data_IF_186690266016
#
_entry.id   IF_186690266016
#
_cell.length_a   1.000
_cell.length_b   1.000
_cell.length_c   1.000
_cell.angle_alpha   90.00
_cell.angle_beta   90.00
_cell.angle_gamma   90.00
#
_symmetry.space_group_name_H-M   'P 1'
#
loop_
_entity.id
_entity.type
_entity.pdbx_description
1 polymer ?
#
# COMPACT_ATOMS: atom_id res chain seq x y z
N UNK A 1 14.49 9.76 12.58
CA UNK A 1 12.86 10.74 13.61
C UNK A 1 11.95 9.74 12.79
N UNK A 2 11.15 9.26 13.60
CA UNK A 2 9.67 8.89 13.45
C UNK A 2 9.17 10.57 13.53
N UNK A 3 8.95 10.37 12.34
CA UNK A 3 8.28 11.41 11.11
C UNK A 3 6.55 11.89 11.77
N UNK A 4 6.13 13.05 12.23
CA UNK A 4 4.77 13.25 13.26
C UNK A 4 4.25 13.06 11.36
N UNK A 5 3.20 12.69 11.76
CA UNK A 5 1.56 12.85 10.37
C UNK A 5 1.97 14.08 10.29
N UNK A 6 1.10 14.40 8.70
CA UNK A 6 0.52 15.54 8.41
C UNK A 6 -0.83 16.23 8.73
N UNK A 7 -1.10 17.28 9.17
CA UNK A 7 -2.09 17.10 10.17
C UNK A 7 -3.87 16.65 9.44
N UNK A 8 -3.63 16.32 7.95
CA UNK A 8 -4.61 15.96 7.30
C UNK A 8 -4.56 14.24 7.49
N UNK A 9 -3.59 14.05 7.88
CA UNK A 9 -3.69 12.45 7.64
C UNK A 9 -3.66 11.95 9.66
N UNK A 10 -3.11 12.95 10.17
CA UNK A 10 -3.61 12.88 11.26
C UNK A 10 -4.85 13.17 12.04
N UNK A 11 -5.74 13.85 11.58
CA UNK A 11 -7.09 13.86 11.47
C UNK A 11 -7.35 12.87 11.14
N UNK A 12 -7.50 12.25 10.08
CA UNK A 12 -8.53 11.33 9.14
C UNK A 12 -7.66 9.56 9.96
N UNK A 13 -6.23 9.81 10.78
CA UNK A 13 -5.78 9.17 11.84
C UNK A 13 -7.04 8.34 12.99
N UNK A 14 -7.41 9.63 13.53
CA UNK A 14 -8.75 9.90 14.49
C UNK A 14 -9.34 9.61 14.65
N UNK A 15 -9.77 10.51 13.35
CA UNK A 15 -11.99 10.15 13.45
C UNK A 15 -12.31 8.63 12.61
N UNK A 16 -11.13 7.78 12.03
CA UNK A 16 -11.45 6.41 11.61
C UNK A 16 -11.60 5.49 13.09
N UNK A 17 -11.22 5.99 14.52
CA UNK A 17 -11.97 5.21 15.67
C UNK A 17 -13.22 5.06 15.88
N UNK A 18 -13.68 6.16 15.08
CA UNK A 18 -15.30 5.82 14.47
C UNK A 18 -15.30 4.60 13.36
N UNK A 19 -16.03 3.58 13.57
CA UNK A 19 -15.86 2.34 12.58
C UNK A 19 -16.73 3.26 11.47
N UNK A 20 -17.86 4.04 11.49
CA UNK A 20 -19.08 4.66 10.62
C UNK A 20 -17.69 5.64 9.94
N UNK A 21 -17.07 6.16 10.23
CA UNK A 21 -15.70 7.37 9.85
C UNK A 21 -14.78 6.38 8.85
N UNK A 22 -14.57 5.23 8.89
CA UNK A 22 -13.41 4.85 7.95
C UNK A 22 -12.98 5.10 6.81
N UNK A 23 -11.84 5.38 6.62
CA UNK A 23 -11.28 6.34 5.03
C UNK A 23 -10.42 5.31 4.39
N UNK A 24 -10.83 3.81 4.53
CA UNK A 24 -9.86 2.87 3.91
C UNK A 24 -10.27 2.84 2.01
N UNK A 25 -9.50 3.38 1.51
CA UNK A 25 -9.69 3.43 -0.35
C UNK A 25 -9.77 1.56 -0.60
N UNK A 26 -10.30 0.68 -1.61
CA UNK A 26 -10.06 -0.44 -2.23
C UNK A 26 -9.98 0.03 -3.79
N UNK A 27 -9.05 -0.31 -3.98
CA UNK A 27 -8.64 -0.38 -5.65
C UNK A 27 -8.55 -1.70 -6.20
N UNK A 28 -9.46 -2.03 -6.85
CA UNK A 28 -9.62 -3.29 -7.62
C UNK A 28 -9.08 -3.57 -9.13
N UNK A 29 -8.26 -4.24 -9.32
CA UNK A 29 -7.47 -4.41 -10.50
C UNK A 29 -8.23 -6.10 -11.32
N UNK A 30 -8.62 -5.82 -12.38
CA UNK A 30 -9.11 -6.72 -13.10
C UNK A 30 -7.94 -7.41 -14.14
N UNK A 31 -7.43 -8.29 -13.15
CA UNK A 31 -6.34 -8.92 -14.56
C UNK A 31 -6.27 -9.92 -15.72
N UNK A 32 -5.87 -9.56 -16.88
CA UNK A 32 -6.36 -10.51 -17.68
C UNK A 32 -5.42 -11.71 -18.00
N UNK A 33 -4.88 -12.32 -16.55
CA UNK A 33 -3.86 -13.41 -17.26
C UNK A 33 -4.11 -13.66 -15.38
N UNK A 34 -3.50 -14.88 -14.45
CA UNK A 34 -3.68 -15.24 -13.88
C UNK A 34 -1.87 -14.99 -13.14
N UNK A 35 -1.73 -14.24 -11.68
CA UNK A 35 -0.48 -13.76 -11.49
C UNK A 35 0.37 -15.10 -10.87
N UNK A 36 1.84 -15.38 -11.02
CA UNK A 36 2.64 -16.30 -10.04
C UNK A 36 2.52 -15.75 -8.88
N UNK A 37 2.34 -16.23 -7.47
CA UNK A 37 2.32 -15.83 -6.31
C UNK A 37 3.25 -15.20 -5.93
N UNK A 38 4.63 -15.91 -6.35
CA UNK A 38 6.03 -15.75 -5.91
C UNK A 38 6.40 -14.60 -6.67
N UNK A 39 5.78 -14.35 -7.82
CA UNK A 39 6.29 -13.44 -8.73
C UNK A 39 5.78 -12.28 -8.20
N UNK A 40 4.23 -12.02 -7.49
CA UNK A 40 3.69 -11.41 -7.03
C UNK A 40 4.24 -10.77 -5.67
N UNK A 41 4.55 -11.41 -5.17
CA UNK A 41 5.28 -11.29 -3.93
C UNK A 41 6.64 -10.57 -4.01
N UNK A 42 7.10 -11.36 -4.83
CA UNK A 42 8.84 -10.29 -5.40
C UNK A 42 8.64 -8.69 -5.29
N UNK A 43 7.72 -8.89 -6.55
CA UNK A 43 7.11 -6.97 -7.22
C UNK A 43 6.69 -6.53 -5.97
N UNK A 44 5.87 -6.75 -5.57
CA UNK A 44 5.37 -6.21 -3.74
C UNK A 44 6.73 -5.64 -2.79
N UNK A 45 7.50 -6.58 -2.84
CA UNK A 45 8.42 -6.55 -1.90
C UNK A 45 9.54 -5.93 -2.45
N UNK A 46 10.04 -5.69 -3.48
CA UNK A 46 10.71 -4.70 -4.57
C UNK A 46 9.62 -3.57 -4.47
N UNK A 47 8.37 -3.38 -4.41
CA UNK A 47 7.77 -1.57 -4.18
C UNK A 47 8.04 -1.35 -2.78
N UNK A 48 7.52 -1.98 -2.06
CA UNK A 48 7.69 -1.87 -0.58
C UNK A 48 8.61 -1.37 -0.24
N UNK A 49 10.37 -1.28 -0.92
CA UNK A 49 11.53 -1.21 -0.63
C UNK A 49 11.85 -0.32 -0.93
N UNK A 50 11.52 0.17 -2.09
CA UNK A 50 11.02 1.76 -3.00
C UNK A 50 10.70 2.56 -2.06
N UNK A 51 9.10 2.31 -1.91
CA UNK A 51 8.42 3.00 -1.05
C UNK A 51 8.62 2.74 0.48
N UNK A 52 9.80 3.21 0.98
CA UNK A 52 9.56 2.80 2.87
C UNK A 52 8.75 3.26 3.73
N UNK A 53 8.14 4.05 3.10
CA UNK A 53 6.85 4.33 3.72
C UNK A 53 5.38 3.26 3.79
N UNK A 54 5.83 2.02 3.00
CA UNK A 54 5.15 0.93 3.27
C UNK A 54 5.24 0.04 4.15
N UNK A 55 6.48 0.19 5.10
CA UNK A 55 6.71 -0.25 5.70
C UNK A 55 7.35 0.36 7.15
N UNK A 56 5.67 0.93 6.96
CA UNK A 56 5.91 1.97 8.50
C UNK A 56 4.30 1.83 9.10
N UNK A 57 4.17 1.98 9.99
CA UNK A 57 3.02 2.23 10.84
C UNK A 57 2.58 3.53 11.67
N UNK A 58 2.10 3.65 11.98
CA UNK A 58 1.21 5.15 12.57
C UNK A 58 1.68 4.77 14.37
N UNK A 59 2.33 5.41 15.12
CA UNK A 59 2.07 5.40 16.62
C UNK A 59 1.65 6.63 16.82
N UNK A 60 0.34 5.89 18.08
CA UNK A 60 -0.06 7.04 18.97
C UNK A 60 1.13 7.49 19.99
N UNK A 61 0.74 8.97 20.29
CA UNK A 61 1.73 9.48 21.16
C UNK A 61 1.42 8.83 22.43
N UNK A 62 2.60 8.96 23.41
CA UNK A 62 2.07 8.48 24.87
C UNK A 62 0.80 8.62 25.53
N UNK A 63 -0.10 7.82 26.07
CA UNK A 63 -1.21 8.18 26.53
C UNK A 63 -1.97 8.84 25.83
N UNK A 64 -1.88 8.67 24.09
CA UNK A 64 -2.77 9.36 23.13
C UNK A 64 -3.15 10.64 23.04
N UNK A 65 -1.72 11.06 23.89
CA UNK A 65 -1.46 12.58 23.82
C UNK A 65 -0.29 13.05 22.91
N UNK A 66 -0.28 14.05 21.69
CA UNK A 66 0.77 14.34 21.07
C UNK A 66 -0.02 13.87 19.25
N UNK A 67 0.86 14.55 18.33
CA UNK A 67 1.07 14.08 17.00
C UNK A 67 1.21 12.69 17.05
N UNK A 68 0.38 11.92 16.47
CA UNK A 68 0.83 10.28 15.99
C UNK A 68 1.95 10.66 14.58
N UNK A 69 2.80 9.74 14.47
CA UNK A 69 3.96 9.44 14.01
C UNK A 69 4.04 8.02 13.30
N UNK A 70 5.07 8.47 12.20
CA UNK A 70 5.19 6.93 11.61
C UNK A 70 6.61 6.46 11.98
N UNK A 71 6.22 5.36 12.21
CA UNK A 71 7.54 4.43 12.80
C UNK A 71 7.98 3.13 12.15
N UNK A 72 9.11 2.91 11.66
CA UNK A 72 9.39 1.51 11.14
C UNK A 72 8.71 0.29 12.00
N UNK A 73 8.24 -0.60 10.78
CA UNK A 73 7.62 -2.03 11.35
C UNK A 73 9.05 -3.08 11.45
N UNK A 74 9.12 -3.21 12.73
CA UNK A 74 10.35 -4.50 13.15
C UNK A 74 9.58 -5.52 12.04
N UNK A 75 11.33 -6.08 11.65
CA UNK A 75 10.96 -7.64 11.21
C UNK A 75 9.53 -7.88 9.95
N UNK A 76 9.57 -6.47 9.37
CA UNK A 76 8.45 -6.19 7.98
C UNK A 76 8.27 -7.74 7.01
N UNK A 77 7.83 -8.98 7.07
CA UNK A 77 7.59 -9.66 5.94
C UNK A 77 6.08 -8.92 5.57
N UNK A 78 6.60 -9.48 3.63
CA UNK A 78 5.62 -8.81 2.87
C UNK A 78 4.38 -10.05 2.83
N UNK A 79 4.60 -11.06 3.28
CA UNK A 79 3.44 -12.66 3.06
C UNK A 79 2.71 -12.22 4.29
N UNK A 80 2.76 -11.10 5.65
CA UNK A 80 1.64 -10.88 6.56
C UNK A 80 0.56 -10.00 5.85
N UNK A 81 0.49 -9.30 5.09
CA UNK A 81 0.03 -8.16 4.41
C UNK A 81 -0.79 -8.60 2.58
N UNK A 82 0.13 -10.04 2.48
CA UNK A 82 -0.80 -10.46 0.93
C UNK A 82 -1.55 -12.22 1.84
N UNK A 83 -2.93 -11.87 1.20
CA UNK A 83 -3.73 -13.12 1.16
C UNK A 83 -3.94 -13.41 -0.34
N UNK A 84 -3.61 -15.03 -0.32
CA UNK A 84 -3.53 -15.68 -1.74
C UNK A 84 -5.48 -16.09 -1.74
N UNK A 85 -6.12 -16.04 -2.06
CA UNK A 85 -7.96 -16.29 -2.38
C UNK A 85 -7.69 -17.49 -3.16
N UNK A 86 -7.74 -19.12 -3.49
CA UNK A 86 -7.79 -19.91 -4.83
C UNK A 86 -9.71 -19.83 -5.01
N UNK A 87 -10.00 -19.55 -6.16
CA UNK A 87 -11.43 -19.77 -5.99
C UNK A 87 -11.50 -20.77 -7.46
N UNK A 88 -12.81 -21.57 -7.35
CA UNK A 88 -13.12 -22.10 -9.11
C UNK A 88 -13.20 -21.08 -9.97
N UNK A 89 -14.08 -19.76 -9.88
CA UNK A 89 -14.41 -19.04 -10.58
C UNK A 89 -14.09 -17.52 -10.15
N UNK A 90 -14.28 -16.82 -11.11
CA UNK A 90 -13.98 -15.30 -10.83
C UNK A 90 -15.34 -15.08 -10.65
N UNK A 91 -15.21 -14.06 -9.45
CA UNK A 91 -16.96 -13.51 -9.15
C UNK A 91 -17.10 -12.54 -10.22
N UNK A 92 -18.72 -12.33 -10.49
CA UNK A 92 -19.50 -11.04 -11.40
C UNK A 92 -18.74 -9.73 -10.80
N UNK A 93 -19.00 -9.06 -11.89
CA UNK A 93 -18.75 -7.74 -11.78
C UNK A 93 -19.17 -7.31 -10.79
N UNK A 94 -20.72 -7.55 -10.21
CA UNK A 94 -21.33 -7.48 -8.71
C UNK A 94 -21.00 -7.63 -7.59
N UNK A 95 -20.12 -8.82 -7.91
CA UNK A 95 -19.68 -9.60 -6.06
C UNK A 95 -18.22 -8.95 -6.21
N UNK A 96 -17.64 -8.79 -7.08
CA UNK A 96 -16.60 -7.79 -7.16
C UNK A 96 -16.91 -6.77 -6.40
N UNK A 97 -18.29 -5.76 -6.62
CA UNK A 97 -18.06 -4.38 -5.98
C UNK A 97 -18.54 -5.37 -4.36
N UNK A 98 -19.38 -6.39 -4.28
CA UNK A 98 -20.11 -6.34 -2.72
C UNK A 98 -18.65 -6.80 -1.86
N UNK A 99 -17.85 -7.71 -2.63
CA UNK A 99 -16.14 -7.76 -1.45
C UNK A 99 -15.52 -6.51 -1.62
N UNK A 100 -15.86 -5.42 -2.50
CA UNK A 100 -14.84 -4.37 -2.28
C UNK A 100 -15.93 -3.20 -1.42
N UNK A 101 -17.38 -3.30 -0.97
CA UNK A 101 -17.83 -2.63 -0.27
C UNK A 101 -17.51 -3.28 1.25
N UNK A 102 -17.31 -4.64 1.36
CA UNK A 102 -17.02 -5.15 2.76
C UNK A 102 -15.55 -5.09 3.23
N UNK A 103 -14.68 -5.02 1.94
CA UNK A 103 -13.13 -4.70 2.39
C UNK A 103 -13.02 -3.25 2.88
N UNK A 104 -13.74 -2.17 1.90
CA UNK A 104 -13.77 -0.90 2.43
C UNK A 104 -14.43 -0.47 3.79
N UNK A 105 -15.14 -1.16 4.34
CA UNK A 105 -16.00 -1.20 5.74
C UNK A 105 -15.14 -1.82 6.69
N UNK A 106 -14.81 -2.78 6.39
CA UNK A 106 -13.38 -3.71 7.68
C UNK A 106 -12.51 -2.55 8.25
N UNK A 107 -11.84 -2.93 9.30
CA UNK A 107 -11.08 -2.39 9.61
C UNK A 107 -9.67 -2.80 9.04
N UNK A 108 -8.95 -1.65 8.79
CA UNK A 108 -7.35 -1.97 8.92
C UNK A 108 -6.47 -2.31 9.85
N UNK A 109 -5.30 -3.25 9.83
CA UNK A 109 -4.79 -3.54 11.47
C UNK A 109 -3.60 -2.15 11.46
N UNK A 110 -4.14 -1.05 12.43
CA UNK A 110 -3.75 -0.31 12.92
C UNK A 110 -2.46 -0.58 13.86
N UNK A 111 -2.07 -1.14 13.99
CA UNK A 111 -0.37 -1.90 14.43
C UNK A 111 0.35 -1.74 13.47
N UNK A 112 0.27 -2.45 12.53
CA UNK A 112 0.78 -2.92 11.00
C UNK A 112 0.70 -1.86 10.09
N UNK A 113 1.28 -2.08 8.72
CA UNK A 113 1.32 -1.26 7.86
C UNK A 113 0.04 -0.71 7.23
N UNK A 114 -0.22 0.59 6.54
CA UNK A 114 -1.72 0.75 6.99
C UNK A 114 -2.66 0.23 5.09
N UNK A 115 -2.01 -1.00 5.13
CA UNK A 115 -2.62 -1.46 3.62
C UNK A 115 -2.34 -3.21 3.29
N UNK A 116 -3.10 -3.56 2.78
CA UNK A 116 -3.43 -5.16 2.47
C UNK A 116 -3.67 -5.34 0.88
N UNK A 117 -2.75 -6.36 0.66
CA UNK A 117 -3.56 -7.24 -0.74
C UNK A 117 -4.33 -8.58 -0.45
N UNK A 118 -5.43 -8.46 -1.38
CA UNK A 118 -5.93 -9.61 -1.41
C UNK A 118 -5.95 -10.03 -2.80
N UNK A 119 -5.37 -11.21 -3.20
CA UNK A 119 -5.40 -12.01 -4.57
C UNK A 119 -6.69 -12.75 -4.37
N UNK A 120 -7.56 -12.91 -5.30
CA UNK A 120 -8.19 -13.73 -6.30
C UNK A 120 -8.00 -14.39 -7.33
N UNK A 121 -7.27 -15.61 -7.05
CA UNK A 121 -6.99 -16.55 -8.06
C UNK A 121 -8.53 -17.12 -8.71
N UNK A 122 -8.46 -17.21 -10.21
CA UNK A 122 -10.33 -17.41 -10.67
C UNK A 122 -9.52 -18.63 -11.82
N UNK A 123 -10.60 -18.90 -12.83
CA UNK A 123 -10.33 -20.57 -13.77
C UNK A 123 -10.12 -19.15 -14.84
N UNK A 124 -10.15 -19.81 -16.14
CA UNK A 124 -10.26 -19.10 -17.37
C UNK A 124 -9.09 -18.08 -17.47
N UNK A 125 -7.89 -18.12 -17.09
CA UNK A 125 -6.90 -16.92 -17.44
C UNK A 125 -7.56 -15.36 -16.79
N UNK A 126 -8.46 -15.37 -15.75
CA UNK A 126 -8.88 -14.08 -14.90
C UNK A 126 -8.82 -14.27 -13.48
N UNK A 127 -8.26 -13.38 -13.20
CA UNK A 127 -7.55 -12.35 -11.18
C UNK A 127 -8.33 -11.82 -11.45
N UNK A 128 -8.72 -11.52 -9.51
CA UNK A 128 -8.69 -9.67 -9.40
C UNK A 128 -7.57 -9.80 -8.17
N UNK A 129 -7.28 -8.29 -8.02
CA UNK A 129 -6.18 -8.23 -7.29
C UNK A 129 -7.24 -7.40 -6.59
N UNK A 130 -7.42 -7.06 -4.69
CA UNK A 130 -7.92 -5.96 -4.12
C UNK A 130 -6.99 -5.47 -3.29
N UNK A 131 -6.51 -3.98 -3.83
CA UNK A 131 -5.54 -3.41 -2.72
C UNK A 131 -6.76 -2.43 -2.09
N UNK A 132 -5.96 -2.98 -0.16
CA UNK A 132 -6.59 -1.77 0.63
C UNK A 132 -5.62 -1.20 1.07
N UNK A 133 -5.80 0.66 1.50
CA UNK A 133 -5.40 1.82 1.74
C UNK A 133 -5.64 2.50 2.54
N UNK A 134 -5.22 2.51 4.15
CA UNK A 134 -5.98 3.58 4.80
C UNK A 134 -5.81 5.27 4.16
N UNK A 135 -6.38 5.99 3.93
CA UNK A 135 -6.34 7.70 3.51
C UNK A 135 -5.04 8.34 3.76
N UNK A 136 -4.55 8.46 5.20
CA UNK A 136 -3.68 8.88 6.02
C UNK A 136 -2.28 8.35 5.18
N UNK A 137 -2.09 6.98 4.47
CA UNK A 137 -0.78 6.64 3.49
C UNK A 137 -0.90 7.31 2.50
N UNK A 138 -2.09 7.13 1.54
CA UNK A 138 -2.44 7.63 0.35
C UNK A 138 -2.28 9.03 0.20
N UNK A 139 -2.34 10.62 1.06
CA UNK A 139 -2.32 11.98 1.34
C UNK A 139 -1.23 12.04 1.53
N UNK A 140 -0.23 11.38 1.90
CA UNK A 140 1.53 11.04 1.99
C UNK A 140 2.24 11.01 1.22
N UNK A 141 2.11 9.87 0.21
CA UNK A 141 2.38 9.16 -0.73
C UNK A 141 2.07 9.68 -2.25
N UNK A 142 0.99 10.44 -2.53
CA UNK A 142 -0.04 10.54 -3.43
C UNK A 142 -0.15 8.79 -4.18
N UNK A 143 -1.49 8.76 -3.65
CA UNK A 143 -2.51 7.47 -3.71
C UNK A 143 -2.11 6.94 -5.04
N UNK A 144 -2.32 7.47 -6.17
CA UNK A 144 -2.05 7.50 -7.66
C UNK A 144 -0.56 6.94 -7.71
N UNK A 145 0.35 7.77 -7.65
CA UNK A 145 2.01 7.33 -7.34
C UNK A 145 2.02 5.99 -6.59
N UNK A 146 1.65 5.84 -5.73
CA UNK A 146 1.68 4.57 -4.71
C UNK A 146 0.71 3.76 -5.62
N UNK A 147 -0.57 3.61 -5.96
CA UNK A 147 -1.36 2.84 -6.81
C UNK A 147 -0.55 2.55 -7.94
N UNK A 148 0.29 2.98 -8.63
CA UNK A 148 1.43 3.00 -10.20
C UNK A 148 2.66 2.00 -9.86
N UNK A 149 3.16 2.68 -8.57
CA UNK A 149 4.35 2.14 -7.97
C UNK A 149 4.27 0.27 -7.80
N UNK A 150 2.59 0.41 -7.01
CA UNK A 150 2.70 -1.17 -6.58
C UNK A 150 2.01 -1.90 -7.47
N UNK A 151 2.17 -1.41 -8.76
CA UNK A 151 1.17 -2.49 -10.46
C UNK A 151 2.33 -1.90 -11.26
N UNK A 152 3.31 -1.56 -11.28
CA UNK A 152 4.17 -1.50 -12.38
C UNK A 152 4.65 -3.05 -12.73
N UNK A 153 4.26 -4.45 -12.25
CA UNK A 153 4.44 -5.68 -12.56
C UNK A 153 4.70 -5.91 -13.90
N UNK A 154 4.45 -4.72 -15.29
CA UNK A 154 4.87 -5.30 -16.83
C UNK A 154 6.21 -4.58 -17.18
N UNK A 155 6.59 -3.48 -16.82
CA UNK A 155 8.17 -3.06 -16.94
C UNK A 155 9.22 -4.75 -16.74
N UNK A 156 9.30 -4.98 -18.24
CA UNK A 156 10.52 -5.21 -18.73
C UNK A 156 11.85 -3.96 -18.16
N UNK A 157 11.69 -3.80 -16.94
CA UNK A 157 13.35 -3.04 -16.75
C UNK A 157 14.21 -3.85 -16.26
N UNK A 158 15.68 -3.86 -16.13
CA UNK A 158 16.45 -4.25 -15.15
C UNK A 158 16.07 -4.64 -13.88
N UNK A 159 16.92 -5.93 -13.35
CA UNK A 159 16.14 -5.80 -11.46
C UNK A 159 16.66 -4.36 -11.35
N UNK A 160 15.78 -3.76 -10.91
CA UNK A 160 15.83 -2.68 -10.11
C UNK A 160 16.75 -2.86 -9.22
N UNK A 161 18.00 -2.15 -8.60
CA UNK A 161 18.66 -2.62 -7.50
C UNK A 161 18.14 -1.82 -6.47
N UNK A 162 17.83 -2.77 -5.55
CA UNK A 162 16.81 -2.98 -3.99
C UNK A 162 17.15 -1.94 -3.27
N UNK A 163 18.29 -1.42 -3.22
CA UNK A 163 19.02 -0.48 -2.12
C UNK A 163 19.24 -1.36 -1.13
N UNK A 164 19.81 -0.64 -0.25
CA UNK A 164 20.01 -1.64 1.24
C UNK A 164 18.41 -1.29 1.87
N UNK A 165 18.11 -2.27 2.55
CA UNK A 165 17.15 -2.04 3.49
C UNK A 165 17.18 -0.81 4.20
N UNK A 166 16.17 -0.11 4.19
CA UNK A 166 16.42 0.92 4.86
C UNK A 166 16.47 0.37 6.61
N UNK A 167 17.59 1.33 6.99
CA UNK A 167 18.08 1.11 7.90
C UNK A 167 17.03 1.73 9.13
N UNK A 168 16.51 1.93 10.50
CA UNK A 168 15.83 2.02 11.18
C UNK A 168 16.96 3.89 11.15
N UNK A 169 16.56 4.88 10.03
CA UNK A 169 17.64 5.92 9.87
C UNK A 169 16.99 7.00 11.21
N UNK A 170 18.07 7.28 12.30
CA UNK A 170 18.35 8.75 12.62
C UNK A 170 18.80 9.69 11.72
N UNK A 171 17.83 11.20 12.00
CA UNK A 171 17.78 12.35 11.28
C UNK A 171 18.95 12.56 10.28
N UNK A 172 18.96 13.17 8.96
CA UNK A 172 19.21 14.23 8.76
C UNK A 172 18.07 14.98 7.42
N UNK A 173 18.40 16.01 7.21
CA UNK A 173 16.65 16.68 6.38
C UNK A 173 18.26 17.30 5.03
N UNK A 174 16.36 17.62 4.10
CA UNK A 174 16.49 18.11 2.44
C UNK A 174 17.09 17.74 1.87
N UNK A 175 16.71 17.36 0.33
CA UNK A 175 17.04 18.16 -1.20
C UNK A 175 15.90 18.05 -1.85
N UNK A 176 16.35 19.28 -2.39
CA UNK A 176 15.44 19.81 -3.40
C UNK A 176 15.46 18.39 -4.56
N UNK A 177 13.69 18.17 -4.93
CA UNK A 177 13.96 17.13 -6.03
C UNK A 177 13.98 18.14 -7.80
N UNK A 178 15.02 18.63 -7.93
CA UNK A 178 14.85 19.22 -9.47
C UNK A 178 14.00 18.02 -10.40
N UNK A 179 13.51 19.09 -11.21
CA UNK A 179 12.73 18.76 -12.02
C UNK A 179 13.46 18.56 -13.26
N UNK A 180 13.77 17.76 -13.67
CA UNK A 180 14.55 17.48 -14.98
C UNK A 180 13.39 16.97 -15.98
N UNK A 181 13.48 17.85 -17.30
CA UNK A 181 12.39 17.87 -18.05
C UNK A 181 12.75 16.75 -19.00
N UNK A 182 11.33 16.40 -19.60
CA UNK A 182 11.30 15.59 -21.10
C UNK A 182 11.04 16.54 -22.39
N UNK A 183 11.99 16.71 -22.96
CA UNK A 183 11.52 17.11 -24.10
C UNK A 183 11.11 16.26 -24.72
N UNK A 184 10.62 16.45 -25.73
CA UNK A 184 9.49 16.28 -26.84
C UNK A 184 9.85 16.34 -28.29
N UNK A 185 10.54 15.20 -29.06
CA UNK A 185 10.84 15.36 -30.43
C UNK A 185 10.11 14.24 -31.21
N UNK A 186 9.55 14.72 -32.24
CA UNK A 186 9.37 15.78 -33.27
C UNK A 186 7.84 15.90 -33.20
#
# INVERSE_FOLDING_TARGET
MNRPLNPTDAALWDIERDPTLRTTIVAVLHLTRPVNSARLLNDLEATTRAIPKLRQRVVDGPAGIGTPHWAVIPDFAIADYVTFIKSAHVPSDEQIIEISQELASAEIDRTGALWSCTYLGGSRGRSVLFLRVHHSLTDGVGGIELLDAMLDTERKSPPRDLGELPLPQSDTSAHPLAIAGVTQKC
#
